data_IF_153344819655
#
_entry.id   IF_153344819655
#
_cell.length_a   1.000
_cell.length_b   1.000
_cell.length_c   1.000
_cell.angle_alpha   90.00
_cell.angle_beta   90.00
_cell.angle_gamma   90.00
#
_symmetry.space_group_name_H-M   'P 1'
#
loop_
_entity.id
_entity.type
_entity.pdbx_description
1 polymer ?
#
# COMPACT_ATOMS: atom_id res chain seq x y z
N UNK A 1 4.04 17.76 -33.07
CA UNK A 1 3.66 18.34 -31.70
C UNK A 1 3.34 17.13 -30.76
N UNK A 2 4.35 16.58 -30.21
CA UNK A 2 3.82 15.31 -29.17
C UNK A 2 3.76 16.01 -28.29
N UNK A 3 2.75 15.58 -27.91
CA UNK A 3 2.62 15.56 -26.32
C UNK A 3 2.53 14.16 -25.36
N UNK A 4 3.92 14.25 -24.85
CA UNK A 4 4.42 14.00 -23.61
C UNK A 4 3.28 13.71 -22.60
N UNK A 5 2.50 12.89 -21.99
CA UNK A 5 1.69 13.25 -21.16
C UNK A 5 2.82 12.15 -20.22
N UNK A 6 3.29 12.60 -19.10
CA UNK A 6 3.85 12.23 -18.20
C UNK A 6 2.63 11.18 -17.47
N UNK A 7 2.59 10.47 -17.27
CA UNK A 7 1.70 9.23 -16.93
C UNK A 7 2.44 9.01 -15.23
N UNK A 8 2.99 9.93 -15.01
CA UNK A 8 2.95 9.74 -12.82
C UNK A 8 1.41 9.95 -12.58
N UNK A 9 0.12 8.63 -12.91
CA UNK A 9 -0.34 8.36 -12.33
C UNK A 9 -1.15 7.34 -11.86
N UNK A 10 -1.03 7.22 -9.93
CA UNK A 10 -1.73 6.33 -9.54
C UNK A 10 -2.64 5.07 -10.29
N UNK A 11 -2.03 4.38 -10.29
CA UNK A 11 -2.55 3.04 -10.69
C UNK A 11 -4.05 2.26 -10.69
N UNK A 12 -4.77 3.36 -11.51
CA UNK A 12 -5.93 3.39 -11.51
C UNK A 12 -6.85 2.24 -12.52
N UNK A 13 -7.00 1.45 -11.45
CA UNK A 13 -8.27 0.59 -12.20
C UNK A 13 -9.62 1.12 -11.79
N UNK A 14 -10.59 0.88 -12.66
CA UNK A 14 -11.78 0.90 -12.26
C UNK A 14 -12.25 1.64 -10.76
N UNK A 15 -12.50 2.48 -10.87
CA UNK A 15 -13.04 3.35 -9.23
C UNK A 15 -14.15 2.56 -9.01
N UNK A 16 -14.82 2.31 -7.83
CA UNK A 16 -15.99 1.78 -7.44
C UNK A 16 -16.78 2.77 -7.20
N UNK A 17 -18.35 2.39 -7.89
CA UNK A 17 -19.13 3.40 -7.68
C UNK A 17 -19.56 4.04 -6.78
N UNK A 18 -19.14 3.53 -5.32
CA UNK A 18 -19.54 4.48 -4.51
C UNK A 18 -18.34 3.79 -2.89
N UNK A 19 -17.22 5.57 -3.21
CA UNK A 19 -16.50 5.37 -2.22
C UNK A 19 -17.08 5.60 -1.10
N UNK A 20 -17.10 5.34 0.18
CA UNK A 20 -17.22 5.86 1.59
C UNK A 20 -16.09 6.43 2.19
N UNK A 21 -14.39 5.90 2.43
CA UNK A 21 -13.44 6.65 2.76
C UNK A 21 -12.46 6.40 1.76
N UNK A 22 -11.51 7.14 2.25
CA UNK A 22 -10.13 6.62 1.63
C UNK A 22 -8.78 6.68 2.04
N UNK A 23 -7.79 6.51 2.39
CA UNK A 23 -6.32 6.50 2.75
C UNK A 23 -5.43 6.18 2.31
N UNK A 24 -4.10 6.23 2.93
CA UNK A 24 -2.90 5.95 2.47
C UNK A 24 -2.50 5.22 4.02
N UNK A 25 -1.32 3.92 3.83
CA UNK A 25 -0.21 4.12 4.92
C UNK A 25 0.77 3.38 4.45
N UNK A 26 1.84 2.99 4.95
CA UNK A 26 2.91 2.54 4.91
C UNK A 26 3.24 1.25 5.19
N UNK A 27 3.95 0.85 4.52
CA UNK A 27 4.80 -0.61 4.81
C UNK A 27 5.27 -0.99 5.90
N UNK A 28 5.58 -1.80 6.50
CA UNK A 28 6.76 -2.65 7.53
C UNK A 28 7.81 -3.22 6.19
N UNK A 29 8.77 -3.05 6.18
CA UNK A 29 9.84 -3.26 5.58
C UNK A 29 9.80 -4.82 5.56
N UNK A 30 9.92 -5.29 7.38
CA UNK A 30 10.54 -6.35 7.79
C UNK A 30 9.19 -7.48 7.67
N UNK A 31 8.01 -7.04 7.28
CA UNK A 31 6.93 -7.72 6.92
C UNK A 31 6.44 -8.47 5.75
N UNK A 32 7.03 -7.72 4.71
CA UNK A 32 7.00 -8.21 3.81
C UNK A 32 8.10 -9.13 2.62
N UNK A 33 7.73 -9.44 1.57
CA UNK A 33 9.20 -10.50 0.85
C UNK A 33 9.84 -8.90 0.21
N UNK A 34 11.14 -9.06 0.31
CA UNK A 34 12.22 -7.93 0.29
C UNK A 34 12.04 -8.11 -1.47
N UNK A 35 12.06 -7.07 -2.10
CA UNK A 35 12.47 -6.80 -3.65
C UNK A 35 11.13 -6.55 -4.29
N UNK A 36 9.84 -6.73 -3.78
CA UNK A 36 8.66 -6.86 -4.48
C UNK A 36 8.01 -5.19 -4.23
N UNK A 37 8.17 -4.95 -3.41
CA UNK A 37 7.01 -3.38 -2.98
C UNK A 37 8.14 -2.55 -3.33
N UNK A 38 7.61 -1.08 -3.04
CA UNK A 38 8.21 0.20 -3.26
C UNK A 38 8.54 0.55 -1.55
N UNK A 39 9.51 1.03 -1.42
CA UNK A 39 10.48 1.34 0.45
C UNK A 39 10.07 2.82 0.63
N UNK A 40 9.18 3.46 -0.40
CA UNK A 40 8.52 4.67 -0.09
C UNK A 40 7.59 4.54 0.90
N UNK A 41 7.47 5.93 1.77
CA UNK A 41 5.84 6.02 2.54
C UNK A 41 5.15 5.83 1.75
N UNK A 42 3.51 6.11 2.42
CA UNK A 42 2.46 5.87 1.98
C UNK A 42 2.01 5.44 0.62
N UNK A 43 2.58 4.18 0.28
CA UNK A 43 2.38 3.37 -0.97
C UNK A 43 1.46 2.48 -0.80
N UNK A 44 0.68 2.11 0.61
CA UNK A 44 -0.54 1.29 0.36
C UNK A 44 -1.68 2.24 0.29
N UNK A 45 -2.22 2.64 -0.79
CA UNK A 45 -3.92 3.23 -1.06
C UNK A 45 -4.89 2.01 -0.67
N UNK A 46 -5.61 2.52 0.34
CA UNK A 46 -7.18 2.14 0.76
C UNK A 46 -8.48 2.89 0.50
N UNK A 47 -9.29 1.76 0.40
CA UNK A 47 -10.84 2.55 -0.63
C UNK A 47 -11.94 1.32 0.77
N UNK A 48 -12.52 2.37 1.44
CA UNK A 48 -13.94 1.79 1.64
C UNK A 48 -15.06 2.07 0.54
N UNK A 49 -15.53 1.25 0.14
CA UNK A 49 -17.14 0.99 -0.73
C UNK A 49 -17.62 0.22 -0.59
N UNK A 50 -19.04 -0.05 -1.27
CA UNK A 50 -19.88 -0.65 -1.59
C UNK A 50 -19.93 -1.34 -3.29
N UNK A 51 -19.48 -2.64 -3.46
CA UNK A 51 -19.38 -3.08 -4.58
C UNK A 51 -20.61 -3.80 -4.71
N UNK A 52 -21.73 -3.35 -5.32
CA UNK A 52 -22.95 -3.63 -5.19
C UNK A 52 -24.05 -3.37 -4.07
N UNK A 53 -24.02 -4.27 -3.17
CA UNK A 53 -24.66 -4.42 -1.65
C UNK A 53 -24.01 -4.60 -0.98
N UNK A 54 -22.58 -5.22 -0.78
CA UNK A 54 -21.79 -5.58 -0.15
C UNK A 54 -20.55 -4.85 0.09
N UNK A 55 -20.72 -3.99 1.24
CA UNK A 55 -19.49 -3.55 1.66
C UNK A 55 -17.57 -4.10 1.25
N UNK A 56 -17.05 -3.23 0.96
CA UNK A 56 -15.58 -3.64 1.08
C UNK A 56 -14.37 -3.02 1.13
N UNK A 57 -13.48 -3.52 1.29
CA UNK A 57 -11.85 -2.34 1.48
C UNK A 57 -11.75 -2.68 0.28
N UNK A 58 -10.79 -1.94 -0.49
CA UNK A 58 -9.94 -2.21 -2.04
C UNK A 58 -8.26 -1.57 -1.19
N UNK A 59 -7.22 -2.33 -1.15
CA UNK A 59 -6.06 -2.09 -1.01
C UNK A 59 -5.13 -2.32 -2.31
N UNK A 60 -4.32 -1.53 -2.84
CA UNK A 60 -3.49 -1.39 -3.41
C UNK A 60 -1.93 -0.73 -3.18
N UNK A 61 -1.18 -2.14 -3.29
CA UNK A 61 0.38 -1.92 -3.03
C UNK A 61 0.96 -1.72 -4.07
N UNK A 62 2.05 -1.00 -4.14
CA UNK A 62 2.88 -0.44 -5.79
C UNK A 62 3.98 -1.29 -5.48
N UNK A 63 3.90 -2.35 -6.77
CA UNK A 63 4.89 -3.35 -6.64
C UNK A 63 5.90 -2.51 -7.62
N UNK A 64 7.25 -2.82 -7.57
CA UNK A 64 8.40 -1.72 -7.97
C UNK A 64 9.25 -2.91 -8.38
N UNK A 65 9.55 -4.43 -7.87
CA UNK A 65 10.23 -5.19 -8.19
C UNK A 65 10.13 -6.33 -8.67
N UNK A 66 10.64 -7.37 -8.97
CA UNK A 66 10.87 -8.53 -9.77
C UNK A 66 10.31 -9.68 -9.06
N UNK A 67 10.07 -9.91 -7.90
CA UNK A 67 9.57 -10.35 -7.12
C UNK A 67 7.75 -10.56 -7.23
N UNK A 68 7.19 -11.27 -6.54
CA UNK A 68 5.67 -11.80 -6.46
C UNK A 68 4.89 -11.33 -5.24
N UNK A 69 4.01 -10.17 -5.07
CA UNK A 69 3.23 -9.63 -3.95
C UNK A 69 2.07 -10.50 -3.93
N UNK A 70 1.95 -11.91 -4.87
CA UNK A 70 0.80 -12.61 -4.74
C UNK A 70 0.74 -14.06 -3.08
N UNK A 71 0.06 -13.43 -2.44
CA UNK A 71 -0.71 -14.49 -1.26
C UNK A 71 -0.18 -13.50 -0.19
N UNK A 72 0.35 -12.14 -0.39
CA UNK A 72 0.96 -11.42 0.95
C UNK A 72 -0.35 -11.18 1.34
N UNK A 73 -0.55 -11.67 2.30
CA UNK A 73 -1.87 -10.90 3.49
C UNK A 73 -2.04 -9.53 3.51
N UNK A 74 -3.04 -8.93 3.77
CA UNK A 74 -4.08 -7.56 3.78
C UNK A 74 -4.99 -7.79 4.83
N UNK A 75 -4.48 -6.80 6.04
CA UNK A 75 -5.71 -6.88 7.42
C UNK A 75 -6.36 -5.29 7.16
N UNK A 76 -7.24 -5.39 7.29
CA UNK A 76 -7.82 -4.20 7.95
C UNK A 76 -8.55 -4.45 9.05
N UNK A 77 -8.24 -3.23 10.11
CA UNK A 77 -8.61 -3.46 11.36
C UNK A 77 -9.62 -1.88 11.72
N UNK A 78 -10.30 -2.07 12.17
CA UNK A 78 -11.25 -0.53 12.96
C UNK A 78 -11.86 -1.64 14.20
N UNK A 79 -12.61 -0.46 14.94
CA UNK A 79 -12.65 -0.87 16.95
C UNK A 79 -14.37 -1.62 16.55
N UNK A 80 -14.90 -1.33 15.36
CA UNK A 80 -16.73 -2.38 15.09
C UNK A 80 -16.32 -3.04 13.49
N UNK A 81 -14.97 -3.19 12.77
CA UNK A 81 -15.25 -3.95 11.74
C UNK A 81 -13.49 -4.72 11.40
N UNK A 82 -13.69 -5.61 10.60
CA UNK A 82 -12.04 -6.16 10.08
C UNK A 82 -12.53 -6.62 8.68
N UNK A 83 -11.75 -6.43 8.40
CA UNK A 83 -11.59 -7.32 6.68
C UNK A 83 -9.85 -8.08 6.60
N UNK A 84 -10.13 -9.47 5.78
CA UNK A 84 -8.92 -10.00 5.53
C UNK A 84 -8.71 -10.63 4.04
N UNK A 85 -7.72 -10.36 3.49
CA UNK A 85 -7.28 -11.26 2.12
C UNK A 85 -6.14 -11.13 2.05
N UNK A 86 -5.64 -11.39 0.51
CA UNK A 86 -4.32 -11.11 -0.10
C UNK A 86 -4.14 -10.90 -1.44
N UNK A 87 -2.68 -9.86 -1.55
CA UNK A 87 -2.66 -9.63 -2.58
C UNK A 87 -2.27 -10.79 -3.69
N UNK A 88 -3.48 -9.98 -5.06
CA UNK A 88 -2.90 -10.18 -6.42
C UNK A 88 -1.78 -9.89 -7.08
N UNK A 89 -1.16 -10.87 -7.93
CA UNK A 89 -0.03 -10.33 -8.61
C UNK A 89 0.02 -9.10 -8.84
N UNK A 90 -1.28 -8.10 -9.10
CA UNK A 90 -0.70 -6.62 -9.28
C UNK A 90 -0.59 -6.02 -8.08
N UNK A 91 -0.87 -6.74 -7.06
CA UNK A 91 -0.62 -5.99 -5.87
C UNK A 91 -1.80 -5.63 -5.21
N UNK A 92 -2.83 -5.78 -5.61
CA UNK A 92 -4.18 -5.54 -4.93
C UNK A 92 -5.05 -6.54 -4.41
N UNK A 93 -5.56 -6.28 -3.50
CA UNK A 93 -7.27 -7.00 -2.77
C UNK A 93 -8.64 -6.06 -2.23
N UNK A 94 -9.21 -6.91 -2.56
CA UNK A 94 -10.26 -7.32 -2.67
C UNK A 94 -10.72 -7.72 -1.15
N UNK A 95 -10.96 -7.11 -0.11
CA UNK A 95 -11.79 -7.38 1.34
C UNK A 95 -13.04 -7.24 1.77
N UNK A 96 -13.70 -8.86 2.18
CA UNK A 96 -15.25 -8.44 2.51
C UNK A 96 -14.99 -7.58 3.96
N UNK A 97 -15.74 -6.63 4.25
CA UNK A 97 -15.57 -6.12 5.81
C UNK A 97 -17.06 -6.75 6.45
N UNK A 98 -16.21 -7.51 7.57
CA UNK A 98 -16.87 -8.03 8.65
C UNK A 98 -17.14 -7.22 9.94
N UNK A 99 -18.30 -7.65 10.90
CA UNK A 99 -18.58 -7.16 12.10
C UNK A 99 -18.11 -8.19 13.06
N UNK A 100 -18.23 -7.20 14.57
CA UNK A 100 -17.14 -8.16 15.39
C UNK A 100 -17.72 -9.46 15.66
N UNK A 101 -19.10 -9.96 15.00
CA UNK A 101 -19.69 -11.21 15.13
C UNK A 101 -19.20 -11.95 14.04
N UNK A 102 -17.91 -11.48 13.11
CA UNK A 102 -17.45 -12.20 11.60
C UNK A 102 -18.38 -12.05 10.52
N UNK A 103 -19.88 -11.34 10.58
CA UNK A 103 -20.51 -11.46 9.95
C UNK A 103 -20.70 -10.82 8.79
N UNK A 104 -20.63 -10.61 7.50
CA UNK A 104 -20.92 -9.36 6.37
C UNK A 104 -21.60 -8.02 7.14
N UNK A 105 -20.79 -6.71 6.98
CA UNK A 105 -21.14 -6.02 7.62
C UNK A 105 -22.57 -5.02 6.99
N UNK A 106 -23.10 -4.57 7.65
CA UNK A 106 -24.21 -4.12 6.55
C UNK A 106 -23.81 -2.80 6.06
N UNK A 107 -24.19 -2.43 5.06
CA UNK A 107 -23.86 -1.44 3.89
C UNK A 107 -24.34 -0.14 4.52
N UNK A 108 -25.07 0.36 5.53
CA UNK A 108 -25.95 1.59 6.27
C UNK A 108 -25.34 1.95 7.05
N UNK A 109 -24.37 0.28 7.70
CA UNK A 109 -23.68 1.02 9.34
C UNK A 109 -22.03 1.43 9.16
N UNK A 110 -21.39 0.62 7.58
CA UNK A 110 -20.24 0.99 7.20
C UNK A 110 -20.64 2.52 7.01
N UNK A 111 -21.84 3.05 6.26
CA UNK A 111 -21.43 4.57 5.57
C UNK A 111 -21.93 5.55 6.83
N UNK A 112 -22.19 4.78 7.95
CA UNK A 112 -22.92 5.93 9.18
C UNK A 112 -21.33 6.32 10.40
N UNK A 113 -20.01 5.35 9.84
CA UNK A 113 -19.01 5.03 10.39
C UNK A 113 -17.76 6.21 10.12
N UNK A 114 -17.27 6.53 11.36
CA UNK A 114 -16.06 7.36 11.31
C UNK A 114 -15.22 6.34 10.78
N UNK A 115 -14.29 6.39 9.86
CA UNK A 115 -13.06 5.76 9.65
C UNK A 115 -11.60 6.18 9.76
N UNK A 116 -11.73 7.31 10.76
CA UNK A 116 -10.38 7.86 11.10
C UNK A 116 -9.83 7.06 12.20
N UNK A 117 -10.18 5.77 12.39
CA UNK A 117 -8.95 4.88 13.58
C UNK A 117 -8.60 3.72 12.50
N UNK A 118 -9.40 3.00 11.26
CA UNK A 118 -8.86 2.60 10.34
C UNK A 118 -7.75 1.86 10.52
N UNK A 119 -6.82 0.75 10.69
CA UNK A 119 -5.69 1.06 10.20
C UNK A 119 -5.34 -0.58 9.46
N UNK A 120 -4.55 -0.37 7.88
CA UNK A 120 -4.30 -1.53 7.18
C UNK A 120 -3.15 -1.78 7.39
N UNK A 121 -2.79 -2.83 6.99
CA UNK A 121 -1.30 -3.76 7.71
C UNK A 121 -1.50 -4.86 6.02
N UNK A 122 -0.14 -4.33 5.33
CA UNK A 122 0.15 -5.09 4.32
C UNK A 122 1.44 -6.05 4.96
N UNK A 123 1.20 -7.84 4.27
CA UNK A 123 2.08 -8.55 4.77
C UNK A 123 2.23 -8.89 6.93
N UNK A 124 3.28 -9.74 7.33
CA UNK A 124 3.09 -9.87 8.62
C UNK A 124 3.39 -8.85 9.79
N UNK A 125 2.86 -8.57 10.78
CA UNK A 125 3.05 -7.41 11.58
C UNK A 125 4.54 -7.48 11.85
N UNK A 126 5.65 -6.65 12.07
CA UNK A 126 6.43 -6.20 12.36
C UNK A 126 6.46 -4.57 13.27
N UNK A 127 7.76 -5.07 14.09
CA UNK A 127 7.25 -3.61 14.75
C UNK A 127 8.51 -2.79 14.28
N UNK A 128 8.44 -2.10 13.62
CA UNK A 128 9.37 -0.97 12.69
C UNK A 128 8.87 0.52 12.76
N UNK A 129 10.16 1.33 13.36
CA UNK A 129 9.42 2.76 13.89
C UNK A 129 9.78 3.24 12.74
N UNK A 130 8.41 4.22 12.42
CA UNK A 130 8.99 5.57 10.82
C UNK A 130 10.15 6.04 10.83
N UNK A 131 10.43 6.54 12.54
CA UNK A 131 11.98 7.45 11.80
C UNK A 131 13.36 6.22 12.30
N UNK A 132 13.18 5.18 12.21
CA UNK A 132 13.99 4.45 11.37
C UNK A 132 14.16 4.53 9.93
N UNK A 133 13.07 4.06 9.08
CA UNK A 133 12.38 4.15 7.88
C UNK A 133 13.21 4.90 7.28
N UNK A 134 12.97 6.63 7.96
CA UNK A 134 12.92 7.47 7.45
C UNK A 134 14.65 7.87 7.18
N UNK A 135 15.64 7.66 8.37
CA UNK A 135 17.03 7.88 8.77
C UNK A 135 17.16 6.78 7.20
N UNK A 136 17.23 5.48 7.38
CA UNK A 136 17.55 4.42 5.74
C UNK A 136 17.33 5.25 4.74
N UNK A 137 15.98 5.92 4.54
CA UNK A 137 15.93 6.37 3.08
C UNK A 137 16.55 8.19 2.88
N UNK A 138 16.57 8.59 3.99
CA UNK A 138 17.82 9.83 3.92
C UNK A 138 19.07 9.35 3.65
N UNK A 139 19.53 8.08 3.91
CA UNK A 139 20.60 7.83 4.25
C UNK A 139 21.43 7.24 2.59
N UNK A 140 20.52 6.26 2.01
CA UNK A 140 20.39 6.13 0.84
C UNK A 140 20.13 7.49 -0.25
N UNK A 141 19.36 8.14 -0.21
CA UNK A 141 19.54 9.40 -1.15
C UNK A 141 20.30 9.87 -0.82
N UNK A 142 20.93 10.26 0.12
CA UNK A 142 22.60 10.90 0.26
C UNK A 142 23.83 10.16 -0.19
N UNK A 143 23.61 8.94 -1.04
CA UNK A 143 24.59 7.97 -0.83
C UNK A 143 24.20 8.04 -2.31
N UNK A 144 22.82 8.18 -3.07
CA UNK A 144 22.71 8.49 -4.63
C UNK A 144 23.47 9.13 -4.84
N UNK A 145 22.95 10.97 -4.44
CA UNK A 145 23.07 12.21 -4.65
C UNK A 145 24.70 12.09 -4.96
N UNK A 146 25.44 11.46 -4.03
CA UNK A 146 26.99 12.10 -4.38
C UNK A 146 27.78 10.33 -4.08
N UNK A 147 27.65 9.88 -4.89
CA UNK A 147 28.34 8.19 -4.91
C UNK A 147 30.02 8.63 -4.73
N UNK A 148 30.17 7.63 -3.59
CA UNK A 148 31.24 8.00 -3.21
C UNK A 148 32.34 6.61 -3.93
N UNK A 149 33.61 6.91 -3.77
CA UNK A 149 34.49 5.78 -4.14
C UNK A 149 34.21 4.09 -3.78
N UNK A 150 33.57 4.09 -3.06
CA UNK A 150 33.04 2.51 -2.52
C UNK A 150 31.73 2.23 -3.11
N UNK A 151 31.07 3.20 -3.91
CA UNK A 151 29.83 3.26 -4.49
C UNK A 151 29.60 1.59 -5.33
N UNK A 152 28.63 0.63 -4.51
CA UNK A 152 28.01 0.21 -6.14
C UNK A 152 27.92 0.20 -7.20
N UNK A 153 28.04 -0.94 -7.80
CA UNK A 153 27.63 -0.18 -9.53
C UNK A 153 26.13 -0.20 -9.81
N UNK A 154 25.58 -0.54 -9.06
CA UNK A 154 23.73 -0.49 -8.36
C UNK A 154 23.75 0.87 -8.29
N UNK A 155 24.29 1.39 -7.39
CA UNK A 155 24.28 3.09 -6.56
C UNK A 155 24.38 3.95 -8.00
N UNK A 156 25.45 3.51 -8.72
CA UNK A 156 26.09 5.03 -9.48
C UNK A 156 25.42 4.42 -10.56
N UNK A 157 24.74 3.49 -11.00
CA UNK A 157 23.38 3.42 -12.30
C UNK A 157 22.22 4.20 -11.87
N UNK A 158 22.03 3.29 -10.63
CA UNK A 158 20.63 4.20 -9.77
C UNK A 158 21.29 5.99 -9.81
N UNK A 159 22.24 6.56 -9.68
CA UNK A 159 22.11 7.83 -9.71
C UNK A 159 22.10 8.15 -11.03
N UNK A 160 22.90 7.87 -11.95
CA UNK A 160 22.57 8.67 -13.17
C UNK A 160 20.61 8.46 -13.72
N UNK A 161 20.61 7.55 -13.98
CA UNK A 161 19.09 7.04 -13.97
C UNK A 161 18.21 8.16 -13.88
N UNK A 162 18.11 8.97 -13.13
CA UNK A 162 17.03 10.12 -12.42
C UNK A 162 15.90 9.15 -12.36
N UNK A 163 15.65 8.71 -11.06
CA UNK A 163 14.70 7.76 -10.61
C UNK A 163 13.96 9.40 -9.71
#
# INVERSE_FOLDING_TARGET
RDDYALAAGRGGGPEPAEVIERGATSMAWGGVPGGVFDAAENTVDWIIAVAGSAPVALVHADVVGPGSPIGVPVTLQHNAFRAEGTLDGSGRATLAILDADDRPAAARVVWDTDWSNATVTVGARADEDPEVRDRVRRFARRRLADPHPDAFLAEILAAESDY
#
